data_IF_028665484231
#
_entry.id   IF_028665484231
#
_cell.length_a   1.000
_cell.length_b   1.000
_cell.length_c   1.000
_cell.angle_alpha   90.00
_cell.angle_beta   90.00
_cell.angle_gamma   90.00
#
_symmetry.space_group_name_H-M   'P 1'
#
loop_
_entity.id
_entity.type
_entity.pdbx_description
1 polymer ?
#
# COMPACT_ATOMS: atom_id res chain seq x y z
N UNK A 1 22.04 20.98 -18.30
CA UNK A 1 21.79 19.25 -18.47
C UNK A 1 20.00 19.28 -18.08
N UNK A 2 19.25 18.74 -18.64
CA UNK A 2 18.30 18.29 -17.98
C UNK A 2 18.34 16.59 -17.54
N UNK A 3 18.33 16.94 -16.48
CA UNK A 3 18.09 15.86 -15.26
C UNK A 3 16.48 14.96 -15.67
N UNK A 4 16.50 13.60 -16.53
CA UNK A 4 15.93 12.94 -17.16
C UNK A 4 15.49 12.25 -15.67
N UNK A 5 13.90 12.41 -15.59
CA UNK A 5 13.36 11.25 -14.34
C UNK A 5 13.57 9.63 -14.69
N UNK A 6 14.72 9.59 -14.97
CA UNK A 6 15.12 8.23 -15.24
C UNK A 6 16.30 7.96 -14.07
N UNK A 7 16.24 8.86 -13.38
CA UNK A 7 17.30 8.51 -12.20
C UNK A 7 16.83 9.02 -10.58
N UNK A 8 15.93 9.06 -11.00
CA UNK A 8 14.68 9.59 -9.33
C UNK A 8 13.95 8.31 -8.96
N UNK A 9 14.19 7.48 -10.10
CA UNK A 9 13.20 5.92 -9.71
C UNK A 9 14.30 5.06 -9.77
N UNK A 10 15.02 4.07 -8.80
CA UNK A 10 15.79 3.26 -9.04
C UNK A 10 14.81 1.85 -9.60
N UNK A 11 14.90 1.87 -10.57
CA UNK A 11 14.23 0.23 -11.54
C UNK A 11 13.68 -0.76 -10.42
N UNK A 12 15.00 -1.11 -9.42
CA UNK A 12 15.11 -1.83 -8.80
C UNK A 12 14.05 -2.25 -7.23
N UNK A 13 14.01 -0.41 -6.68
CA UNK A 13 13.08 -0.57 -5.05
C UNK A 13 11.72 -0.65 -5.50
N UNK A 14 11.53 -0.18 -6.69
CA UNK A 14 9.88 -0.19 -6.95
C UNK A 14 9.80 -1.35 -7.09
N UNK A 15 10.21 -2.22 -8.23
CA UNK A 15 9.91 -3.79 -8.29
C UNK A 15 10.14 -4.20 -6.27
N UNK A 16 10.82 -4.70 -5.54
CA UNK A 16 11.15 -4.88 -4.62
C UNK A 16 9.96 -4.14 -3.17
N UNK A 17 9.33 -3.33 -3.59
CA UNK A 17 8.33 -3.09 -2.60
C UNK A 17 6.87 -2.80 -3.04
N UNK A 18 6.29 -3.38 -4.08
CA UNK A 18 5.23 -3.85 -4.28
C UNK A 18 4.90 -5.43 -4.80
N UNK A 19 5.82 -6.17 -5.49
CA UNK A 19 5.94 -7.87 -5.87
C UNK A 19 5.35 -8.03 -4.41
N UNK A 20 6.14 -8.14 -3.49
CA UNK A 20 5.76 -8.70 -1.84
C UNK A 20 4.52 -7.91 -1.23
N UNK A 21 3.99 -7.13 -1.22
CA UNK A 21 2.98 -6.59 -0.84
C UNK A 21 1.91 -7.35 -1.77
N UNK A 22 2.15 -7.35 -3.17
CA UNK A 22 1.01 -8.14 -4.24
C UNK A 22 1.13 -9.47 -3.51
N UNK A 23 2.22 -10.31 -3.41
CA UNK A 23 2.41 -11.47 -3.01
C UNK A 23 1.10 -11.87 -1.37
N UNK A 24 1.49 -11.04 -0.57
CA UNK A 24 1.07 -11.13 0.77
C UNK A 24 -0.75 -11.02 0.31
N UNK A 25 -1.18 -9.83 -0.37
CA UNK A 25 -2.39 -9.67 -0.86
C UNK A 25 -3.19 -10.84 -1.29
N UNK A 26 -2.03 -11.62 -1.93
CA UNK A 26 -3.07 -12.56 -2.85
C UNK A 26 -3.10 -13.67 -1.60
N UNK A 27 -2.24 -13.92 -0.84
CA UNK A 27 -2.15 -14.94 0.10
C UNK A 27 -3.22 -14.21 1.50
N UNK A 28 -3.36 -13.27 1.69
CA UNK A 28 -4.40 -12.84 2.61
C UNK A 28 -6.02 -13.53 2.32
N UNK A 29 -6.46 -13.04 0.25
CA UNK A 29 -7.22 -13.22 -0.48
C UNK A 29 -7.39 -14.21 -0.28
N UNK A 30 -6.86 -15.81 -0.67
CA UNK A 30 -6.65 -16.63 -0.12
C UNK A 30 -7.03 -17.88 0.92
N UNK A 31 -6.71 -17.01 1.84
CA UNK A 31 -7.03 -17.50 3.46
C UNK A 31 -8.89 -16.86 3.39
N UNK A 32 -8.92 -15.38 3.57
CA UNK A 32 -9.72 -15.06 3.59
C UNK A 32 -11.53 -16.25 2.97
N UNK A 33 -11.24 -16.99 1.69
CA UNK A 33 -11.64 -17.06 0.69
C UNK A 33 -11.68 -18.56 1.51
N UNK A 34 -11.02 -19.15 1.66
CA UNK A 34 -11.15 -20.40 2.66
C UNK A 34 -11.71 -20.35 3.97
N UNK A 35 -11.79 -19.80 4.89
CA UNK A 35 -12.70 -19.04 5.60
C UNK A 35 -13.91 -19.14 5.51
N UNK A 36 -13.74 -17.98 4.93
CA UNK A 36 -15.44 -18.42 4.17
C UNK A 36 -16.24 -19.45 3.69
N UNK A 37 -15.48 -19.81 2.97
CA UNK A 37 -15.90 -21.39 2.17
C UNK A 37 -16.51 -22.66 3.51
N UNK A 38 -15.29 -22.45 4.53
CA UNK A 38 -15.31 -23.43 5.43
C UNK A 38 -16.17 -23.23 6.29
N UNK A 39 -16.37 -22.00 6.64
CA UNK A 39 -17.60 -21.43 7.34
C UNK A 39 -18.73 -21.40 6.42
N UNK A 40 -19.29 -21.29 5.48
CA UNK A 40 -20.21 -21.42 4.86
C UNK A 40 -20.79 -22.88 5.06
N UNK A 41 -19.95 -23.81 4.71
CA UNK A 41 -20.44 -25.24 4.94
C UNK A 41 -20.54 -25.84 6.60
N UNK A 42 -20.29 -25.23 7.27
CA UNK A 42 -20.34 -25.43 8.56
C UNK A 42 -21.62 -24.73 8.98
N UNK A 43 -22.10 -23.47 8.74
CA UNK A 43 -23.69 -22.85 8.94
C UNK A 43 -24.89 -23.55 8.32
N UNK A 44 -24.01 -24.48 7.19
CA UNK A 44 -25.23 -25.10 6.26
C UNK A 44 -26.21 -25.96 7.36
N UNK A 45 -25.67 -26.56 8.58
CA UNK A 45 -26.11 -27.80 9.10
C UNK A 45 -26.96 -26.58 10.19
N UNK A 46 -26.73 -25.72 10.73
CA UNK A 46 -27.72 -25.16 12.40
C UNK A 46 -28.07 -23.98 11.85
N UNK A 47 -29.42 -23.46 11.92
CA UNK A 47 -30.20 -22.26 11.43
C UNK A 47 -30.44 -21.37 12.44
N UNK A 48 -28.76 -21.57 13.77
CA UNK A 48 -28.65 -20.60 14.91
C UNK A 48 -28.66 -19.33 14.89
N UNK A 49 -27.40 -19.51 13.57
CA UNK A 49 -26.07 -18.37 13.11
C UNK A 49 -26.29 -17.84 12.75
N UNK A 50 -27.47 -17.39 11.76
CA UNK A 50 -27.73 -16.32 10.96
C UNK A 50 -27.18 -14.92 11.25
N UNK A 51 -27.04 -14.06 12.12
CA UNK A 51 -26.79 -12.95 13.02
C UNK A 51 -24.70 -13.36 12.63
N UNK A 52 -24.42 -14.02 13.08
CA UNK A 52 -22.64 -14.33 12.63
C UNK A 52 -22.47 -14.68 11.34
N UNK A 53 -23.17 -15.34 10.29
CA UNK A 53 -22.43 -15.27 8.90
C UNK A 53 -22.88 -14.24 8.44
N UNK A 54 -23.86 -13.19 9.16
CA UNK A 54 -24.09 -12.23 8.41
C UNK A 54 -22.87 -10.96 8.88
N UNK A 55 -22.48 -11.04 10.10
CA UNK A 55 -21.13 -10.27 10.38
C UNK A 55 -19.81 -10.84 9.21
N UNK A 56 -19.65 -12.15 9.52
CA UNK A 56 -18.29 -13.05 9.02
C UNK A 56 -18.68 -12.53 7.26
N UNK A 57 -19.86 -12.40 6.54
CA UNK A 57 -19.61 -12.46 5.67
C UNK A 57 -19.19 -10.57 5.23
N UNK A 58 -20.16 -9.95 6.13
CA UNK A 58 -19.68 -7.77 6.04
C UNK A 58 -17.96 -7.88 6.22
N UNK A 59 -17.49 -8.74 7.31
CA UNK A 59 -16.02 -9.08 7.51
C UNK A 59 -15.45 -9.42 5.90
N UNK A 60 -15.35 -10.45 5.57
CA UNK A 60 -14.42 -10.69 3.83
C UNK A 60 -14.94 -9.96 3.07
N UNK A 61 -16.44 -9.20 2.95
CA UNK A 61 -16.33 -8.27 1.64
C UNK A 61 -15.66 -7.44 1.76
N UNK A 62 -15.56 -6.56 3.29
CA UNK A 62 -14.29 -5.37 3.51
C UNK A 62 -13.30 -5.82 2.81
N UNK A 63 -12.54 -7.09 3.79
CA UNK A 63 -11.05 -7.75 3.47
C UNK A 63 -10.88 -7.81 1.85
N UNK A 64 -11.79 -8.32 1.43
CA UNK A 64 -11.72 -8.55 -0.05
C UNK A 64 -11.88 -7.11 -1.40
N UNK A 65 -12.54 -6.00 -0.66
CA UNK A 65 -12.49 -4.77 -1.23
C UNK A 65 -11.22 -4.20 -1.01
N UNK A 66 -10.43 -4.29 0.35
CA UNK A 66 -9.24 -3.56 0.20
C UNK A 66 -7.84 -4.08 -0.60
N UNK A 67 -8.23 -5.67 -0.59
CA UNK A 67 -7.21 -6.48 -1.08
C UNK A 67 -7.22 -6.41 -2.30
N UNK A 68 -8.44 -6.09 -3.43
CA UNK A 68 -8.67 -6.02 -4.80
C UNK A 68 -8.52 -4.87 -4.83
N UNK A 69 -8.87 -3.81 -4.14
CA UNK A 69 -8.23 -1.99 -4.37
C UNK A 69 -7.29 -1.83 -4.50
N UNK A 70 -6.21 -2.54 -3.22
CA UNK A 70 -4.97 -2.25 -3.08
C UNK A 70 -3.98 -3.12 -4.67
N UNK A 71 -4.42 -4.16 -5.09
CA UNK A 71 -3.91 -5.05 -6.00
C UNK A 71 -4.18 -3.92 -7.64
N UNK A 72 -5.42 -3.37 -7.36
CA UNK A 72 -5.55 -2.21 -8.39
C UNK A 72 -4.67 -1.39 -8.63
N UNK A 73 -5.11 -0.81 -7.30
CA UNK A 73 -3.43 0.48 -7.26
C UNK A 73 -2.66 0.11 -7.55
N UNK A 74 -1.53 -0.91 -6.88
CA UNK A 74 -0.57 -1.54 -7.33
C UNK A 74 -0.18 -1.77 -9.09
N UNK A 75 -1.46 -2.12 -9.72
CA UNK A 75 -1.42 -2.33 -11.41
C UNK A 75 -1.04 -1.31 -11.80
N UNK A 76 -2.33 -0.29 -11.26
CA UNK A 76 -2.11 1.24 -11.91
C UNK A 76 -0.79 2.18 -11.96
N UNK A 77 -0.11 1.81 -10.62
CA UNK A 77 1.21 2.37 -10.61
C UNK A 77 2.41 1.44 -11.17
N UNK A 78 2.40 0.54 -11.55
CA UNK A 78 3.29 -0.42 -12.16
C UNK A 78 3.02 -0.12 -13.66
N UNK A 79 1.41 0.23 -14.23
CA UNK A 79 1.26 0.68 -15.60
C UNK A 79 1.92 2.17 -15.75
N UNK A 80 1.46 3.03 -15.18
CA UNK A 80 2.15 4.72 -14.94
C UNK A 80 3.20 4.68 -14.93
N UNK A 81 4.10 3.38 -14.29
CA UNK A 81 5.44 3.79 -14.53
C UNK A 81 6.09 3.17 -15.46
N UNK A 82 5.36 1.95 -16.07
CA UNK A 82 5.82 1.06 -17.55
C UNK A 82 5.23 2.76 -18.70
N UNK A 83 4.86 3.65 -18.35
CA UNK A 83 3.81 4.45 -19.61
C UNK A 83 5.25 5.58 -19.56
N UNK A 84 5.86 5.77 -18.10
CA UNK A 84 6.87 6.40 -17.50
C UNK A 84 6.20 8.05 -17.09
N UNK A 85 5.08 7.93 -16.58
CA UNK A 85 4.00 9.27 -16.59
C UNK A 85 3.69 9.30 -14.93
N UNK A 86 4.76 8.68 -14.02
CA UNK A 86 4.37 8.25 -13.03
C UNK A 86 4.65 9.42 -12.06
N UNK A 87 3.91 10.28 -11.86
CA UNK A 87 3.55 11.81 -10.72
C UNK A 87 4.34 11.63 -9.51
N UNK A 88 5.56 11.65 -9.03
CA UNK A 88 5.95 11.41 -7.67
C UNK A 88 4.78 12.05 -6.81
N UNK A 89 3.96 12.79 -6.75
CA UNK A 89 2.98 13.41 -6.09
C UNK A 89 1.64 12.21 -6.11
N UNK A 90 1.42 12.19 -7.06
CA UNK A 90 0.16 10.14 -6.96
C UNK A 90 0.85 8.84 -6.49
N UNK A 91 2.16 8.98 -6.36
CA UNK A 91 2.87 7.86 -6.01
C UNK A 91 2.99 8.14 -4.63
N UNK A 92 3.10 9.15 -3.94
CA UNK A 92 3.04 9.60 -2.85
C UNK A 92 1.68 9.44 -2.06
N UNK A 93 0.59 9.73 -2.77
CA UNK A 93 -0.83 9.84 -2.17
C UNK A 93 -1.48 8.65 -2.33
N UNK A 94 -1.14 7.61 -3.08
CA UNK A 94 -1.75 6.50 -3.56
C UNK A 94 -0.83 5.62 -2.31
N UNK A 95 0.38 5.55 -2.28
CA UNK A 95 1.04 4.74 -1.05
C UNK A 95 0.28 5.13 0.77
N UNK A 96 0.16 6.74 0.29
CA UNK A 96 -0.57 6.90 1.80
C UNK A 96 -1.87 6.53 1.63
N UNK A 97 -2.63 6.52 1.02
CA UNK A 97 -3.80 5.64 1.29
C UNK A 97 -4.15 4.67 1.52
N UNK A 98 -3.27 3.77 0.51
CA UNK A 98 -2.96 2.42 1.33
C UNK A 98 -2.17 2.42 2.53
N UNK A 99 -1.38 2.93 3.36
CA UNK A 99 -1.77 2.62 4.84
C UNK A 99 -1.97 2.94 5.27
N UNK A 100 -3.28 4.00 5.52
CA UNK A 100 -4.55 4.25 6.36
C UNK A 100 -5.19 2.97 6.13
N UNK A 101 -5.58 2.97 5.00
CA UNK A 101 -6.33 1.30 4.77
C UNK A 101 -5.51 -0.26 5.61
N UNK A 102 -4.48 -0.37 5.42
CA UNK A 102 -3.94 -1.46 5.86
C UNK A 102 -3.22 -0.58 7.76
N UNK A 103 -3.37 0.20 7.88
CA UNK A 103 -3.08 0.87 9.35
C UNK A 103 -4.71 0.18 9.90
N UNK A 104 -5.68 1.17 9.37
CA UNK A 104 -7.17 0.76 9.95
C UNK A 104 -7.14 -0.87 10.19
N UNK A 105 -6.88 -1.53 8.99
CA UNK A 105 -7.26 -3.26 9.15
C UNK A 105 -6.22 -3.55 10.48
N UNK A 106 -5.01 -3.26 10.60
CA UNK A 106 -4.07 -3.46 11.19
C UNK A 106 -4.61 -3.42 13.58
N UNK A 107 -5.12 -1.92 13.21
CA UNK A 107 -5.96 -2.09 15.11
C UNK A 107 -7.26 -2.50 14.98
N UNK A 108 -7.83 -3.10 13.61
CA UNK A 108 -8.99 -4.17 13.72
C UNK A 108 -8.45 -5.08 14.19
N UNK A 109 -7.48 -5.92 14.05
CA UNK A 109 -6.59 -6.79 14.18
C UNK A 109 -6.43 -6.88 15.60
N UNK A 110 -5.76 -5.89 16.13
CA UNK A 110 -5.34 -5.54 17.33
C UNK A 110 -6.25 -5.92 18.22
N UNK A 111 -7.38 -5.11 18.23
CA UNK A 111 -8.96 -5.27 18.79
C UNK A 111 -9.21 -6.65 19.00
N UNK A 112 -9.12 -7.47 18.09
CA UNK A 112 -9.84 -8.57 17.89
C UNK A 112 -8.95 -9.57 18.74
N UNK A 113 -7.28 -9.75 18.24
CA UNK A 113 -6.84 -10.34 19.33
C UNK A 113 -6.93 -10.22 20.78
N UNK A 114 -6.59 -9.08 21.34
CA UNK A 114 -7.33 -8.55 22.94
C UNK A 114 -8.55 -9.60 23.07
N UNK A 115 -9.47 -8.98 22.31
CA UNK A 115 -11.08 -9.87 22.67
C UNK A 115 -10.69 -11.42 22.73
N UNK A 116 -10.06 -11.99 21.53
CA UNK A 116 -10.24 -13.47 21.35
C UNK A 116 -8.67 -14.17 22.50
N UNK A 117 -8.35 -13.15 23.22
CA UNK A 117 -7.17 -13.47 24.16
C UNK A 117 -6.38 -14.86 23.30
N UNK A 118 -6.28 -15.10 22.18
CA UNK A 118 -5.12 -16.09 21.53
C UNK A 118 -4.72 -15.13 20.27
N UNK A 119 -3.14 -15.53 20.02
CA UNK A 119 -2.41 -15.06 19.28
C UNK A 119 -2.95 -15.23 17.61
N UNK A 120 -3.67 -14.93 17.17
CA UNK A 120 -4.38 -15.36 15.96
C UNK A 120 -3.35 -15.35 14.81
N UNK A 121 -3.30 -16.68 14.11
CA UNK A 121 -2.20 -16.35 12.96
C UNK A 121 -2.51 -15.94 12.20
N UNK A 122 -3.91 -15.22 11.73
CA UNK A 122 -3.74 -13.88 11.21
C UNK A 122 -3.40 -12.50 11.30
N UNK A 123 -2.86 -12.39 12.41
CA UNK A 123 -2.28 -10.74 12.57
C UNK A 123 -0.62 -11.10 11.76
N UNK A 124 -0.30 -11.80 11.98
CA UNK A 124 1.27 -11.74 11.30
C UNK A 124 0.90 -11.10 9.56
N UNK A 125 0.27 -11.43 8.58
CA UNK A 125 0.00 -10.62 7.67
C UNK A 125 -0.24 -9.56 7.70
N UNK A 126 -1.37 -8.77 9.12
CA UNK A 126 -1.34 -7.32 8.94
C UNK A 126 -0.39 -6.76 9.59
N UNK A 127 0.77 -7.32 10.15
CA UNK A 127 2.25 -6.74 10.90
C UNK A 127 2.56 -6.42 9.37
N UNK A 128 3.27 -7.46 8.62
CA UNK A 128 3.98 -7.74 7.57
C UNK A 128 3.13 -6.20 6.19
N UNK A 129 1.21 -6.24 6.68
CA UNK A 129 1.67 -5.21 5.47
C UNK A 129 1.14 -4.07 5.82
N UNK A 130 1.64 -3.90 6.91
CA UNK A 130 1.90 -2.31 7.66
C UNK A 130 3.24 -1.98 7.26
N UNK A 131 4.14 -2.60 8.00
CA UNK A 131 5.17 -3.00 7.76
C UNK A 131 6.15 -2.74 6.50
N UNK A 132 5.63 -3.38 5.02
CA UNK A 132 5.70 -2.98 3.78
C UNK A 132 5.24 -1.65 3.57
N UNK A 133 4.11 -1.53 4.02
CA UNK A 133 3.26 0.05 3.44
C UNK A 133 3.90 1.03 4.36
N UNK A 134 4.22 0.88 5.35
CA UNK A 134 5.50 2.30 5.96
C UNK A 134 6.68 2.47 5.42
N UNK A 135 7.28 0.91 4.29
CA UNK A 135 8.65 1.10 4.16
C UNK A 135 8.56 1.68 2.94
N UNK A 136 7.39 1.78 1.97
CA UNK A 136 7.24 2.43 0.78
C UNK A 136 6.60 4.00 0.92
N UNK A 137 6.02 4.23 1.88
CA UNK A 137 5.67 5.52 2.34
C UNK A 137 6.74 6.29 2.68
N UNK A 138 7.62 6.11 3.59
CA UNK A 138 9.34 6.74 3.71
C UNK A 138 10.06 6.45 2.15
N UNK A 139 10.07 6.08 1.57
CA UNK A 139 10.41 5.78 0.12
C UNK A 139 10.01 6.83 -0.98
N UNK A 140 8.59 6.89 -1.18
CA UNK A 140 7.66 8.09 -1.61
C UNK A 140 8.29 9.22 -1.54
N UNK A 141 7.85 9.73 0.42
CA UNK A 141 8.41 10.82 0.60
C UNK A 141 10.09 11.29 0.39
N UNK A 142 11.27 10.54 0.46
CA UNK A 142 12.32 9.99 0.02
C UNK A 142 12.39 11.08 -1.55
N UNK A 143 11.74 10.27 -2.31
CA UNK A 143 11.57 10.68 -4.06
C UNK A 143 10.93 12.23 -4.38
N UNK A 144 10.40 12.11 -3.65
CA UNK A 144 9.17 13.37 -3.76
C UNK A 144 10.43 14.65 -3.01
N UNK A 145 11.03 14.19 -2.11
CA UNK A 145 11.98 15.37 -1.66
C UNK A 145 12.75 15.64 -2.84
N UNK A 146 13.65 14.67 -3.34
CA UNK A 146 14.71 14.58 -4.40
C UNK A 146 14.29 15.39 -5.74
N UNK A 147 12.93 14.98 -5.60
CA UNK A 147 12.15 15.65 -6.48
C UNK A 147 12.13 17.44 -6.40
N UNK A 148 11.48 17.74 -5.27
CA UNK A 148 11.48 19.14 -5.36
C UNK A 148 13.40 19.80 -4.69
N UNK A 149 14.03 18.91 -4.78
CA UNK A 149 15.53 19.85 -4.38
C UNK A 149 15.81 19.78 -5.75
N UNK A 150 15.58 19.22 -7.14
CA UNK A 150 16.40 18.94 -8.04
C UNK A 150 15.21 20.27 -9.34
N UNK A 151 14.78 20.56 -8.80
CA UNK A 151 13.65 21.51 -9.40
C UNK A 151 14.43 23.12 -8.78
N UNK A 152 14.36 23.26 -7.53
CA UNK A 152 15.42 24.54 -7.26
C UNK A 152 16.79 24.43 -7.45
N UNK A 153 17.30 23.63 -8.15
CA UNK A 153 18.93 24.09 -7.86
C UNK A 153 19.02 24.72 -9.43
N UNK A 154 18.19 24.86 -10.98
CA UNK A 154 18.23 25.52 -11.78
C UNK A 154 18.24 26.87 -11.41
N UNK A 155 17.75 27.48 -10.21
CA UNK A 155 17.10 28.97 -10.21
C UNK A 155 18.44 29.76 -9.84
N UNK A 156 18.67 28.53 -8.51
CA UNK A 156 20.16 29.00 -7.68
C UNK A 156 21.16 29.60 -8.56
N UNK A 157 21.18 28.94 -10.31
CA UNK A 157 22.50 28.84 -10.87
C UNK A 157 22.36 30.07 -11.59
N UNK A 158 20.83 30.33 -12.27
CA UNK A 158 20.89 31.29 -12.87
C UNK A 158 20.77 32.91 -12.23
N UNK A 159 20.16 33.07 -10.90
CA UNK A 159 20.40 34.05 -9.99
C UNK A 159 21.48 34.26 -9.82
N UNK A 160 22.65 33.42 -9.71
CA UNK A 160 24.04 33.49 -9.24
C UNK A 160 24.72 34.33 -10.54
N UNK A 161 24.68 33.82 -11.64
CA UNK A 161 25.29 34.45 -12.80
C UNK A 161 24.54 35.93 -13.01
N UNK A 162 23.27 36.13 -12.84
CA UNK A 162 22.78 37.46 -12.76
C UNK A 162 23.62 38.28 -11.88
N UNK A 163 23.77 38.02 -10.64
CA UNK A 163 24.53 38.59 -9.45
C UNK A 163 26.12 39.16 -9.98
N UNK A 164 26.84 37.86 -10.41
CA UNK A 164 28.31 38.44 -11.25
C UNK A 164 28.32 38.88 -12.37
N UNK A 165 27.21 39.43 -13.13
CA UNK A 165 27.13 39.94 -14.19
C UNK A 165 26.92 41.87 -14.08
N UNK A 166 26.47 42.34 -13.16
CA UNK A 166 26.00 43.51 -12.59
C UNK A 166 27.43 43.87 -11.63
N UNK A 167 27.98 43.38 -11.20
CA UNK A 167 29.00 43.35 -9.96
C UNK A 167 30.65 43.96 -10.90
#
# INVERSE_FOLDING_TARGET
>A
MLYTTKDLYTRSTLIWTWVPRLIICVILFALGVKDYVVLNNLIYSDSYYDDVRGALGRSFALIAGFTLGTILLDGVEALLYAKRKLNPIFYLVSNMAKLIIWAFYFVLAVIAMVWAESFALASIPAVLLVGFTFATFVYGCVVVHRWRRMRKAPQEWEQGQEVVQYS
#
